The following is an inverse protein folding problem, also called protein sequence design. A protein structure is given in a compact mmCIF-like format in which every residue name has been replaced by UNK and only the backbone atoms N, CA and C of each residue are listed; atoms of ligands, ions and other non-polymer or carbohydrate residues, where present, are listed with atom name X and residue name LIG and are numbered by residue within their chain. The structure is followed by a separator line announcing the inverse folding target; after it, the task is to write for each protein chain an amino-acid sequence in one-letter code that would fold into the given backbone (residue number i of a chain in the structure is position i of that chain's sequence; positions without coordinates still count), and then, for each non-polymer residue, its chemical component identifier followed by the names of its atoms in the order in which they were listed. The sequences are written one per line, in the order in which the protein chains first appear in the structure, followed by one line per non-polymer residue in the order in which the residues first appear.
data_IF_331594538438
#
_entry.id   IF_331594538438
#
_cell.length_a   1.000
_cell.length_b   1.000
_cell.length_c   1.000
_cell.angle_alpha   90.00
_cell.angle_beta   90.00
_cell.angle_gamma   90.00
#
_symmetry.space_group_name_H-M   'P 1'
#
loop_
_entity.id
_entity.type
_entity.pdbx_description
1 polymer ?
#
# COMPACT_ATOMS: atom_id res chain seq x y z
N UNK A 1 -53.11 25.49 -18.25
CA UNK A 1 -51.89 25.64 -18.99
C UNK A 1 -50.59 26.39 -18.21
N UNK A 2 -49.16 25.99 -18.11
CA UNK A 2 -48.45 25.06 -18.40
C UNK A 2 -47.94 24.54 -17.72
N UNK A 3 -47.62 23.12 -17.87
CA UNK A 3 -46.68 22.36 -17.00
C UNK A 3 -45.06 22.62 -18.00
N UNK A 4 -43.91 23.80 -17.55
CA UNK A 4 -42.66 22.99 -17.45
C UNK A 4 -42.05 22.33 -16.48
N UNK A 5 -41.83 21.02 -16.41
CA UNK A 5 -40.83 20.39 -16.01
C UNK A 5 -39.69 21.23 -15.72
N UNK A 6 -39.50 21.35 -14.91
CA UNK A 6 -38.21 21.45 -13.86
C UNK A 6 -37.11 19.95 -14.01
N UNK A 7 -36.76 19.99 -15.61
CA UNK A 7 -35.80 18.69 -15.45
C UNK A 7 -34.64 19.60 -15.88
N UNK A 8 -34.29 19.63 -14.73
CA UNK A 8 -32.44 20.25 -14.74
C UNK A 8 -31.67 19.35 -13.66
N UNK A 9 -31.95 18.14 -13.31
CA UNK A 9 -31.13 17.18 -12.94
C UNK A 9 -30.26 16.31 -13.56
N UNK A 10 -29.60 16.18 -14.20
CA UNK A 10 -29.25 15.54 -15.35
C UNK A 10 -27.77 15.70 -16.10
N UNK A 11 -27.21 16.74 -15.13
CA UNK A 11 -26.04 17.17 -15.97
C UNK A 11 -25.13 16.04 -15.05
N UNK A 12 -24.12 14.60 -16.05
CA UNK A 12 -23.11 14.32 -15.66
C UNK A 12 -21.73 14.72 -14.94
N UNK A 13 -21.77 14.49 -13.25
CA UNK A 13 -20.38 14.73 -12.91
C UNK A 13 -19.36 14.31 -13.38
N UNK A 14 -18.78 14.57 -14.48
CA UNK A 14 -17.63 13.55 -15.15
C UNK A 14 -16.67 14.01 -13.62
N UNK A 15 -16.40 12.97 -13.37
CA UNK A 15 -15.43 12.51 -11.97
C UNK A 15 -13.67 12.54 -12.96
N UNK A 16 -13.05 13.41 -12.63
CA UNK A 16 -11.82 13.58 -13.19
C UNK A 16 -11.17 13.01 -12.19
N UNK A 17 -10.04 11.77 -12.67
CA UNK A 17 -9.50 11.04 -12.09
C UNK A 17 -8.40 11.79 -11.59
N UNK A 18 -7.71 12.16 -10.74
CA UNK A 18 -6.43 13.16 -10.69
C UNK A 18 -5.34 12.24 -10.25
N UNK A 19 -4.39 11.97 -11.77
CA UNK A 19 -3.45 11.06 -10.92
C UNK A 19 -2.21 12.13 -10.14
N UNK A 20 -2.23 12.13 -9.37
CA UNK A 20 -0.77 12.53 -8.05
C UNK A 20 0.04 11.77 -8.58
N UNK A 21 1.31 12.70 -9.65
CA UNK A 21 2.23 12.24 -9.57
C UNK A 21 3.50 12.99 -8.85
N UNK A 22 4.53 11.90 -7.87
CA UNK A 22 5.13 12.57 -6.41
C UNK A 22 6.50 12.53 -7.45
N UNK A 23 6.88 13.56 -7.56
CA UNK A 23 8.74 13.55 -8.01
C UNK A 23 9.47 13.19 -7.09
N UNK A 24 10.33 12.37 -7.86
CA UNK A 24 11.43 11.70 -7.69
C UNK A 24 12.20 12.98 -6.52
N UNK A 25 12.45 12.62 -5.32
CA UNK A 25 13.40 13.60 -3.95
C UNK A 25 12.81 14.29 -3.36
N UNK A 26 10.84 14.22 -3.37
CA UNK A 26 10.03 14.60 -2.54
C UNK A 26 9.62 13.60 -0.94
N UNK A 27 10.54 12.51 -1.04
CA UNK A 27 10.18 11.17 -0.24
C UNK A 27 11.69 11.12 0.40
N UNK A 28 11.31 11.31 1.81
CA UNK A 28 12.49 10.87 2.51
C UNK A 28 12.31 9.52 3.73
N UNK A 29 13.41 9.10 3.88
CA UNK A 29 13.47 7.77 4.74
C UNK A 29 13.54 8.36 5.94
N UNK A 30 13.00 7.99 6.91
CA UNK A 30 12.49 7.96 8.20
C UNK A 30 12.86 6.27 9.02
N UNK A 31 14.17 6.39 9.67
CA UNK A 31 14.18 5.02 10.79
C UNK A 31 13.10 4.89 11.54
N UNK A 32 12.81 3.75 11.37
CA UNK A 32 11.46 3.15 12.00
C UNK A 32 11.64 3.07 13.24
N UNK A 33 11.19 3.46 14.31
CA UNK A 33 11.25 3.68 15.56
C UNK A 33 10.92 2.24 16.32
N UNK A 34 12.23 1.45 17.06
CA UNK A 34 11.97 0.38 17.97
C UNK A 34 11.37 0.62 19.39
N UNK A 35 10.31 0.38 19.84
CA UNK A 35 10.39 0.71 21.29
C UNK A 35 11.03 -0.13 22.24
N UNK A 36 11.81 0.41 23.14
CA UNK A 36 12.67 -0.07 24.48
C UNK A 36 11.72 -1.46 25.11
N UNK A 37 12.15 -1.99 25.38
CA UNK A 37 11.53 -3.55 26.15
C UNK A 37 11.09 -3.13 27.42
N UNK A 38 10.93 -1.37 27.92
CA UNK A 38 10.29 -1.59 28.66
C UNK A 38 8.47 -0.63 28.59
N UNK A 39 8.45 -0.57 27.62
CA UNK A 39 7.20 -0.68 26.51
C UNK A 39 6.12 -1.77 26.42
N UNK A 40 6.78 -3.01 26.87
CA UNK A 40 6.05 -4.16 26.65
C UNK A 40 4.62 -4.16 27.42
N UNK A 41 3.48 -4.16 26.52
CA UNK A 41 2.05 -4.00 27.29
C UNK A 41 1.97 -5.46 28.71
N UNK A 42 1.64 -4.91 29.57
CA UNK A 42 1.47 -5.78 30.64
C UNK A 42 0.20 -6.05 31.15
N UNK A 43 -0.79 -7.34 30.83
CA UNK A 43 -1.85 -7.69 30.69
C UNK A 43 -2.21 -7.79 32.04
N UNK A 44 -3.38 -6.90 31.91
CA UNK A 44 -4.25 -6.79 33.83
C UNK A 44 -3.93 -5.64 34.57
N UNK A 45 -2.67 -4.62 33.92
CA UNK A 45 -2.48 -3.79 35.24
C UNK A 45 -2.42 -2.41 34.25
N UNK A 46 -3.08 -1.27 34.81
CA UNK A 46 -3.09 0.09 34.41
C UNK A 46 -1.42 0.97 34.27
N UNK A 47 -1.44 1.65 33.71
CA UNK A 47 -0.48 3.19 33.90
C UNK A 47 0.00 3.21 34.99
N UNK A 48 -1.06 2.87 36.41
CA UNK A 48 -0.69 3.06 37.44
C UNK A 48 -0.03 2.07 38.60
N UNK A 49 -0.32 1.16 37.65
CA UNK A 49 0.21 -0.56 38.69
C UNK A 49 -1.08 -0.92 39.17
N UNK A 50 -2.17 -0.42 39.36
CA UNK A 50 -3.50 -0.94 39.49
C UNK A 50 -4.29 -2.11 38.48
N UNK A 51 -4.68 -2.98 38.94
CA UNK A 51 -5.30 -4.55 38.61
C UNK A 51 -6.48 -4.00 37.45
N UNK A 52 -6.65 -4.42 36.46
CA UNK A 52 -7.34 -4.38 35.68
C UNK A 52 -7.88 -5.60 34.74
N UNK A 53 -9.34 -5.90 34.92
CA UNK A 53 -10.05 -6.96 34.69
C UNK A 53 -9.64 -7.44 33.17
N UNK A 54 -9.11 -8.55 32.27
CA UNK A 54 -9.38 -8.44 31.16
C UNK A 54 -10.62 -8.44 30.19
N UNK A 55 -10.30 -7.37 29.00
CA UNK A 55 -11.66 -7.41 28.55
C UNK A 55 -11.97 -9.41 27.43
N UNK A 56 -12.88 -9.83 28.42
CA UNK A 56 -12.77 -11.09 27.33
C UNK A 56 -13.85 -11.19 26.35
N UNK A 57 -13.19 -11.15 25.53
CA UNK A 57 -14.00 -11.28 23.85
C UNK A 57 -13.44 -12.96 23.82
N UNK A 58 -14.38 -14.04 24.56
CA UNK A 58 -13.84 -15.15 24.17
C UNK A 58 -14.01 -15.25 22.12
N UNK A 59 -13.32 -15.51 21.53
CA UNK A 59 -12.88 -15.91 20.25
C UNK A 59 -12.16 -15.93 19.43
N UNK A 60 -11.02 -16.19 19.83
CA UNK A 60 -9.66 -16.40 19.16
C UNK A 60 -10.15 -17.79 17.67
N UNK A 61 -9.99 -17.73 16.34
CA UNK A 61 -9.54 -18.45 15.62
C UNK A 61 -8.39 -19.33 15.87
N UNK A 62 -8.27 -20.36 16.38
CA UNK A 62 -6.68 -21.24 16.65
C UNK A 62 -5.92 -21.60 15.48
N UNK A 63 -5.97 -20.78 14.50
CA UNK A 63 -5.09 -20.51 13.41
C UNK A 63 -3.98 -19.76 14.05
N UNK A 64 -2.92 -20.49 14.04
CA UNK A 64 -1.59 -19.51 14.22
C UNK A 64 -0.88 -19.30 13.02
N UNK A 65 -0.77 -17.92 12.56
CA UNK A 65 -0.24 -17.88 11.78
C UNK A 65 1.16 -18.00 11.30
N UNK A 66 1.88 -18.01 10.41
CA UNK A 66 3.08 -18.44 10.65
C UNK A 66 3.95 -17.16 10.13
N UNK A 67 5.16 -17.80 11.09
CA UNK A 67 6.78 -16.46 11.42
C UNK A 67 7.23 -16.19 10.30
N UNK A 68 6.99 -16.49 8.90
CA UNK A 68 7.74 -16.46 7.63
C UNK A 68 6.71 -16.19 6.59
N UNK A 69 6.88 -15.97 5.42
CA UNK A 69 5.78 -15.96 4.38
C UNK A 69 6.82 -15.79 3.74
N UNK A 70 6.99 -16.89 2.41
CA UNK A 70 7.85 -17.10 0.74
C UNK A 70 6.58 -16.96 -0.44
N UNK A 71 7.46 -15.96 -1.01
CA UNK A 71 6.93 -15.30 -1.96
C UNK A 71 7.55 -15.65 -3.33
N UNK A 72 7.14 -16.17 -4.09
CA UNK A 72 7.92 -16.61 -5.45
C UNK A 72 7.83 -15.04 -6.35
N UNK A 73 9.37 -14.88 -6.74
CA UNK A 73 8.83 -13.48 -7.85
C UNK A 73 9.17 -14.30 -9.13
N UNK A 74 8.59 -14.40 -10.07
CA UNK A 74 8.12 -14.55 -11.52
C UNK A 74 7.92 -13.09 -12.29
N UNK A 75 8.98 -14.08 -13.93
CA UNK A 75 9.45 -12.71 -14.53
C UNK A 75 8.34 -13.31 -16.02
N UNK A 76 7.25 -12.22 -16.25
CA UNK A 76 6.32 -12.34 -17.11
C UNK A 76 7.36 -12.41 -18.71
N UNK A 77 7.59 -13.19 -19.31
CA UNK A 77 8.77 -12.72 -20.54
C UNK A 77 7.92 -12.51 -21.18
N UNK A 78 6.66 -13.07 -21.86
CA UNK A 78 5.45 -12.32 -22.63
C UNK A 78 5.96 -10.86 -22.92
N UNK A 79 5.92 -10.09 -21.34
CA UNK A 79 6.12 -8.62 -21.41
C UNK A 79 7.62 -7.85 -22.04
N UNK A 80 8.57 -8.73 -21.98
CA UNK A 80 9.85 -8.03 -22.70
C UNK A 80 9.89 -8.61 -23.97
N UNK A 81 8.80 -9.19 -24.82
CA UNK A 81 8.54 -9.25 -25.85
C UNK A 81 8.38 -8.03 -26.54
N UNK A 82 8.59 -7.84 -27.82
CA UNK A 82 8.18 -6.40 -29.07
C UNK A 82 6.97 -7.18 -29.51
N UNK A 83 7.36 -8.59 -30.06
CA UNK A 83 6.05 -9.58 -30.52
C UNK A 83 6.11 -10.68 -29.78
N UNK A 84 5.23 -11.22 -29.19
CA UNK A 84 5.31 -12.57 -28.64
C UNK A 84 4.64 -13.54 -30.13
N UNK A 85 5.26 -14.65 -30.14
CA UNK A 85 4.93 -15.47 -31.33
C UNK A 85 3.94 -16.18 -30.67
N UNK A 86 2.87 -16.27 -31.83
CA UNK A 86 1.88 -17.13 -31.49
C UNK A 86 1.45 -18.52 -30.98
N UNK A 87 2.69 -19.10 -30.79
CA UNK A 87 2.89 -20.12 -29.95
C UNK A 87 3.49 -20.23 -28.48
N UNK A 88 3.59 -18.90 -28.29
CA UNK A 88 4.53 -18.47 -26.78
C UNK A 88 3.05 -18.19 -26.06
N UNK A 89 2.92 -18.93 -25.15
CA UNK A 89 1.38 -19.00 -23.97
C UNK A 89 1.94 -17.77 -23.16
N UNK A 90 1.60 -18.34 -21.90
CA UNK A 90 2.05 -17.32 -20.76
C UNK A 90 3.30 -18.19 -20.05
N UNK A 91 4.13 -17.48 -20.04
CA UNK A 91 5.20 -18.40 -19.61
C UNK A 91 5.98 -17.06 -18.75
N UNK A 92 6.50 -17.66 -17.43
CA UNK A 92 7.01 -16.87 -16.19
C UNK A 92 8.38 -17.43 -16.10
N UNK A 93 9.16 -16.98 -16.09
CA UNK A 93 10.75 -17.59 -14.99
C UNK A 93 10.62 -17.17 -13.78
N UNK A 94 10.95 -18.00 -13.23
CA UNK A 94 11.62 -18.24 -11.87
C UNK A 94 12.41 -17.12 -11.11
N UNK A 95 12.37 -16.14 -10.69
CA UNK A 95 13.68 -15.18 -10.57
C UNK A 95 14.16 -15.24 -8.68
N UNK A 96 13.86 -16.48 -8.49
CA UNK A 96 13.59 -16.89 -6.98
C UNK A 96 12.88 -16.15 -5.78
N UNK A 97 12.90 -16.30 -4.34
CA UNK A 97 12.12 -16.58 -3.58
C UNK A 97 12.60 -15.16 -2.55
N UNK A 98 11.78 -14.10 -2.02
CA UNK A 98 11.42 -13.85 -1.14
C UNK A 98 10.69 -13.91 0.36
N UNK A 99 11.62 -14.32 1.58
CA UNK A 99 10.91 -13.98 2.41
C UNK A 99 10.15 -13.15 3.37
N UNK A 100 9.47 -12.87 4.24
CA UNK A 100 9.00 -11.57 5.02
C UNK A 100 8.36 -12.54 5.98
N UNK A 101 9.42 -12.05 7.40
CA UNK A 101 9.13 -12.11 8.35
C UNK A 101 7.57 -11.59 9.17
N UNK A 102 7.32 -12.43 9.45
CA UNK A 102 5.33 -11.72 9.71
C UNK A 102 5.17 -10.73 11.19
N UNK A 103 6.07 -11.04 12.13
CA UNK A 103 6.21 -10.14 13.28
C UNK A 103 7.42 -8.96 13.06
N UNK A 104 8.47 -8.84 12.19
CA UNK A 104 9.14 -7.73 12.32
C UNK A 104 8.98 -7.44 10.89
N UNK A 105 8.46 -7.63 9.75
CA UNK A 105 8.48 -7.29 8.50
C UNK A 105 9.44 -7.02 7.43
N UNK A 106 10.78 -8.03 8.12
CA UNK A 106 11.60 -8.20 7.16
C UNK A 106 11.69 -8.87 6.17
N UNK A 107 12.32 -7.66 5.13
CA UNK A 107 11.89 -8.87 3.53
C UNK A 107 13.74 -9.45 3.26
N UNK A 108 13.89 -10.59 2.77
CA UNK A 108 15.12 -11.29 2.92
C UNK A 108 14.85 -12.08 1.43
N UNK A 109 16.11 -11.67 0.13
CA UNK A 109 15.98 -12.60 -0.73
C UNK A 109 17.28 -12.56 -0.48
N UNK A 110 17.53 -14.59 -0.67
CA UNK A 110 18.84 -15.22 -0.54
C UNK A 110 19.44 -14.96 0.61
N UNK A 111 18.08 -14.97 1.68
CA UNK A 111 19.25 -14.64 2.96
C UNK A 111 19.77 -13.07 3.06
N UNK A 112 19.65 -12.31 1.90
CA UNK A 112 20.15 -11.07 2.53
C UNK A 112 18.93 -10.24 2.40
N UNK A 113 18.98 -9.48 3.68
CA UNK A 113 17.98 -8.20 3.91
C UNK A 113 17.31 -7.38 2.31
N UNK A 114 16.85 -7.17 1.92
CA UNK A 114 16.62 -6.18 1.07
C UNK A 114 15.71 -4.66 1.40
N UNK A 115 15.30 -4.90 2.69
CA UNK A 115 14.50 -3.88 3.73
C UNK A 115 15.89 -2.99 4.31
N UNK A 116 15.93 -1.80 4.79
CA UNK A 116 16.43 -1.02 5.42
C UNK A 116 15.05 -0.79 6.26
N UNK A 117 15.47 -0.84 8.09
CA UNK A 117 13.58 -0.35 8.71
C UNK A 117 13.71 1.34 8.55
N UNK A 118 12.88 1.10 7.43
CA UNK A 118 12.81 2.80 7.04
C UNK A 118 11.15 2.97 6.69
N UNK A 119 10.51 4.03 6.95
CA UNK A 119 9.49 4.23 6.72
C UNK A 119 9.69 5.59 5.83
N UNK A 120 8.77 5.28 4.35
CA UNK A 120 8.79 6.04 3.20
C UNK A 120 7.59 7.31 3.31
N UNK A 121 8.05 8.52 3.87
CA UNK A 121 7.33 10.12 4.54
C UNK A 121 7.52 10.76 2.98
N UNK A 122 6.53 10.74 2.19
CA UNK A 122 6.06 11.65 0.99
C UNK A 122 5.26 12.81 1.41
N UNK A 123 6.02 13.81 0.99
CA UNK A 123 4.71 15.23 1.01
C UNK A 123 3.94 15.54 0.40
N UNK A 124 2.71 15.56 0.38
CA UNK A 124 1.35 15.68 -0.23
C UNK A 124 0.86 16.95 -1.43
N UNK A 125 2.02 17.95 -1.11
CA UNK A 125 1.66 18.54 -1.44
C UNK A 125 1.85 18.81 -3.06
N UNK A 126 0.71 18.36 -3.68
CA UNK A 126 0.53 18.41 -5.14
C UNK A 126 0.46 20.05 -5.51
N UNK A 127 0.57 20.53 -6.16
CA UNK A 127 0.64 21.79 -6.80
C UNK A 127 0.21 21.30 -7.68
N UNK A 128 -1.29 21.48 -7.63
CA UNK A 128 -2.62 21.41 -8.60
C UNK A 128 -2.79 22.72 -9.72
N UNK A 129 -2.32 22.18 -10.47
CA UNK A 129 -1.63 23.46 -11.65
C UNK A 129 -2.89 23.36 -12.14
N UNK A 130 -3.72 24.20 -12.25
CA UNK A 130 -5.12 24.51 -13.05
C UNK A 130 -4.81 24.37 -14.35
N UNK A 131 -5.72 23.61 -15.12
CA UNK A 131 -5.68 23.61 -16.71
C UNK A 131 -5.59 24.87 -17.02
N UNK A 132 -4.64 24.95 -18.40
CA UNK A 132 -4.82 25.67 -19.37
C UNK A 132 -5.71 26.18 -19.65
N UNK A 133 -6.28 27.38 -19.39
CA UNK A 133 -7.27 28.40 -19.45
C UNK A 133 -7.59 27.82 -21.39
N UNK A 134 -8.90 27.90 -21.32
CA UNK A 134 -9.24 27.66 -23.22
C UNK A 134 -8.52 28.85 -24.24
N UNK A 135 -8.31 28.05 -24.82
CA UNK A 135 -7.95 28.90 -26.49
C UNK A 135 -9.06 29.54 -27.26
N UNK A 136 -8.77 31.32 -27.11
CA UNK A 136 -9.71 31.87 -27.15
C UNK A 136 -10.51 32.06 -28.81
N UNK A 137 -10.84 31.71 -29.14
CA UNK A 137 -11.40 31.78 -30.53
C UNK A 137 -11.28 33.08 -31.45
N UNK A 138 -10.39 32.99 -32.45
CA UNK A 138 -10.24 34.06 -33.35
C UNK A 138 -11.24 35.03 -34.14
#
# INVERSE_FOLDING_TARGET
MRWISALLCLLPFAAVAQTVVIEEGRCRLAELHQPAPDVAYQPGVDVHGRPVAPADIGGGSNVTPPSEVSIQLLIPITEFLAVAPPFLGEVEVNAGEVTVDTRTGAIRYRGQRLDAPYAVICDEEAEVTPPPPPARPH
#
